data_IF_587623543885
#
_entry.id   IF_587623543885
#
_cell.length_a   1.000
_cell.length_b   1.000
_cell.length_c   1.000
_cell.angle_alpha   90.00
_cell.angle_beta   90.00
_cell.angle_gamma   90.00
#
_symmetry.space_group_name_H-M   'P 1'
#
loop_
_entity.id
_entity.type
_entity.pdbx_description
1 polymer ?
#
# COMPACT_ATOMS: atom_id res chain seq x y z
N UNK A 1 0.38 17.70 -11.16
CA UNK A 1 -0.57 18.47 -10.03
C UNK A 1 -1.48 18.03 -9.33
N UNK A 2 -2.20 18.21 -9.67
CA UNK A 2 -3.44 17.46 -8.31
C UNK A 2 -3.26 16.12 -7.93
N UNK A 3 -3.45 15.43 -8.69
CA UNK A 3 -3.06 13.76 -8.34
C UNK A 3 -2.01 13.32 -7.97
N UNK A 4 -0.42 14.13 -8.63
CA UNK A 4 0.52 14.15 -8.07
C UNK A 4 0.75 14.19 -6.62
N UNK A 5 0.39 15.19 -6.32
CA UNK A 5 0.32 15.69 -4.36
C UNK A 5 -0.51 14.87 -4.07
N UNK A 6 -1.56 14.15 -4.09
CA UNK A 6 -2.37 13.27 -3.71
C UNK A 6 -1.37 11.57 -3.58
N UNK A 7 -1.06 11.56 -4.95
CA UNK A 7 0.69 10.50 -4.89
C UNK A 7 1.34 10.73 -3.56
N UNK A 8 2.08 11.61 -3.53
CA UNK A 8 3.13 11.75 -2.82
C UNK A 8 2.62 11.51 -1.45
N UNK A 9 1.21 12.32 -0.64
CA UNK A 9 0.74 12.15 0.57
C UNK A 9 1.10 10.50 0.09
N UNK A 10 0.12 9.89 -0.41
CA UNK A 10 0.11 8.43 -0.27
C UNK A 10 1.51 7.34 0.00
N UNK A 11 2.17 8.06 -0.51
CA UNK A 11 3.28 7.29 -0.98
C UNK A 11 4.07 7.33 0.43
N UNK A 12 4.30 8.89 0.87
CA UNK A 12 4.65 8.96 2.55
C UNK A 12 3.83 8.13 3.09
N UNK A 13 2.98 8.33 4.19
CA UNK A 13 2.05 7.93 4.87
C UNK A 13 2.24 6.48 4.67
N UNK A 14 2.14 5.50 3.43
CA UNK A 14 2.49 3.82 3.27
C UNK A 14 3.87 4.03 4.05
N UNK A 15 5.18 4.75 3.59
CA UNK A 15 6.30 4.76 3.93
C UNK A 15 6.69 5.21 5.02
N UNK A 16 6.13 5.91 6.12
CA UNK A 16 5.98 6.23 7.43
C UNK A 16 5.64 5.09 8.16
N UNK A 17 4.95 4.32 7.66
CA UNK A 17 4.13 2.98 7.84
C UNK A 17 5.60 1.88 8.05
N UNK A 18 6.27 1.86 6.81
CA UNK A 18 7.48 1.00 7.01
C UNK A 18 8.60 1.39 7.44
N UNK A 19 8.71 2.32 7.60
CA UNK A 19 9.41 3.02 8.80
C UNK A 19 9.14 2.71 10.19
N UNK A 20 8.53 2.74 10.86
CA UNK A 20 7.32 1.98 12.14
C UNK A 20 7.82 0.50 12.06
N UNK A 21 7.87 -0.19 10.90
CA UNK A 21 7.98 -1.85 10.81
C UNK A 21 9.28 -2.26 11.59
N UNK A 22 9.70 -1.65 10.50
CA UNK A 22 11.60 -1.52 10.37
C UNK A 22 12.23 -0.92 11.61
N UNK A 23 11.72 0.01 12.70
CA UNK A 23 12.17 0.49 13.70
C UNK A 23 11.99 -0.78 14.17
N UNK A 24 11.10 -1.43 15.04
CA UNK A 24 10.59 -2.36 15.76
C UNK A 24 11.31 -2.98 15.49
N UNK A 25 11.86 -3.73 14.26
CA UNK A 25 12.84 -4.91 13.78
C UNK A 25 14.36 -4.61 14.50
N UNK A 26 14.55 -3.33 14.23
CA UNK A 26 16.09 -2.82 14.19
C UNK A 26 15.87 -2.70 15.98
N UNK A 27 15.28 -2.06 16.79
CA UNK A 27 15.23 -2.08 18.01
C UNK A 27 15.22 -3.49 18.58
N UNK A 28 14.32 -4.70 18.21
CA UNK A 28 14.64 -5.93 18.60
C UNK A 28 15.62 -6.25 18.73
N UNK A 29 16.44 -6.28 17.36
CA UNK A 29 18.28 -6.89 16.47
C UNK A 29 19.10 -6.10 17.83
N UNK A 30 18.60 -5.02 18.52
CA UNK A 30 19.38 -4.19 19.17
C UNK A 30 19.66 -4.64 20.93
N UNK A 31 18.21 -5.60 21.41
CA UNK A 31 18.29 -5.91 22.59
C UNK A 31 19.17 -6.96 23.35
N UNK A 32 19.92 -7.80 22.04
CA UNK A 32 20.70 -8.76 22.55
C UNK A 32 22.17 -7.98 22.54
N UNK A 33 22.28 -6.70 21.54
CA UNK A 33 23.78 -6.52 21.81
C UNK A 33 23.86 -5.47 22.90
N UNK A 34 22.52 -4.72 23.39
CA UNK A 34 23.17 -4.08 24.73
C UNK A 34 23.08 -4.32 25.71
N UNK A 35 22.79 -5.92 26.10
CA UNK A 35 22.17 -6.72 26.88
C UNK A 35 23.43 -7.51 27.41
N UNK A 36 24.80 -7.72 26.30
CA UNK A 36 25.78 -8.01 25.76
C UNK A 36 26.69 -6.68 26.46
N UNK A 37 26.79 -5.55 25.99
CA UNK A 37 27.06 -4.66 26.43
C UNK A 37 27.57 -4.12 27.52
N UNK A 38 25.99 -4.21 28.60
CA UNK A 38 25.73 -4.04 30.00
C UNK A 38 26.66 -5.38 30.89
N UNK A 39 26.56 -6.41 30.89
CA UNK A 39 27.23 -7.13 31.00
C UNK A 39 28.39 -7.30 31.01
N UNK A 40 29.26 -7.31 29.46
CA UNK A 40 31.10 -7.28 29.61
C UNK A 40 31.48 -5.71 30.23
N UNK A 41 30.48 -4.13 30.40
CA UNK A 41 31.12 -3.32 30.84
C UNK A 41 31.11 -3.80 32.33
N UNK A 42 30.09 -4.61 33.47
CA UNK A 42 30.00 -5.09 34.63
C UNK A 42 31.32 -5.55 34.66
N UNK A 43 31.24 -6.61 34.23
CA UNK A 43 32.48 -7.65 34.32
C UNK A 43 33.92 -6.66 34.13
N UNK A 44 34.10 -5.56 32.95
CA UNK A 44 35.38 -4.65 33.31
C UNK A 44 35.33 -3.78 34.40
N UNK A 45 34.24 -3.27 34.94
CA UNK A 45 34.35 -2.77 36.22
C UNK A 45 35.08 -3.78 37.15
N UNK A 46 34.59 -4.87 37.50
CA UNK A 46 34.86 -6.12 38.41
C UNK A 46 36.70 -6.12 38.44
N UNK A 47 36.66 -6.79 36.75
CA UNK A 47 37.85 -7.16 37.23
C UNK A 47 39.32 -6.04 37.09
N UNK A 48 39.11 -4.67 36.87
CA UNK A 48 40.00 -3.52 36.84
C UNK A 48 39.75 -2.79 38.40
N UNK A 49 38.49 -2.85 38.94
CA UNK A 49 38.68 -2.49 40.45
C UNK A 49 39.97 -3.29 41.44
N UNK A 50 40.92 -3.11 41.59
CA UNK A 50 42.46 -3.58 42.91
C UNK A 50 41.81 -3.48 43.91
N UNK A 51 41.00 -3.20 44.44
CA UNK A 51 40.09 -3.05 45.86
C UNK A 51 39.50 -4.44 46.38
N UNK A 52 40.15 -6.10 45.63
CA UNK A 52 39.85 -7.21 45.90
C UNK A 52 40.52 -7.22 47.54
N UNK A 53 40.76 -6.51 48.37
CA UNK A 53 41.30 -6.94 49.27
C UNK A 53 40.83 -8.23 50.36
N UNK A 54 42.00 -8.98 50.47
CA UNK A 54 41.77 -10.21 51.70
C UNK A 54 41.68 -11.82 50.74
N UNK A 55 41.56 -11.68 49.72
CA UNK A 55 41.87 -13.24 48.94
C UNK A 55 43.07 -13.58 48.36
N UNK A 56 43.90 -14.72 49.19
CA UNK A 56 45.33 -15.34 49.33
C UNK A 56 45.34 -16.00 47.76
N UNK A 57 44.41 -15.98 46.75
CA UNK A 57 44.68 -16.34 45.13
C UNK A 57 44.57 -15.08 44.66
N UNK A 58 45.33 -14.25 44.51
CA UNK A 58 45.53 -12.62 43.68
C UNK A 58 45.75 -13.90 42.13
N UNK A 59 44.68 -13.28 41.32
CA UNK A 59 44.96 -13.49 39.78
C UNK A 59 46.27 -12.96 39.03
N UNK A 60 47.12 -13.51 38.92
CA UNK A 60 48.57 -13.06 38.26
C UNK A 60 48.18 -11.81 37.04
N UNK A 61 48.85 -11.03 37.30
CA UNK A 61 48.56 -10.34 37.10
C UNK A 61 48.75 -9.44 34.90
N UNK A 62 49.33 -10.55 34.44
CA UNK A 62 48.97 -11.32 33.81
C UNK A 62 47.90 -11.98 32.31
N UNK A 63 47.52 -12.32 34.13
CA UNK A 63 46.17 -13.08 33.34
C UNK A 63 44.87 -12.08 33.68
N UNK A 64 45.10 -11.18 34.91
CA UNK A 64 44.16 -9.95 34.59
C UNK A 64 44.20 -9.08 33.89
N UNK A 65 45.36 -8.62 33.11
CA UNK A 65 45.18 -8.33 31.30
C UNK A 65 44.88 -9.01 30.60
N UNK A 66 45.03 -10.44 30.13
CA UNK A 66 44.25 -10.83 29.19
C UNK A 66 43.14 -10.98 29.40
N UNK A 67 42.32 -10.85 30.66
CA UNK A 67 41.04 -11.02 30.82
C UNK A 67 40.41 -9.63 30.74
N UNK A 68 40.91 -8.68 30.65
CA UNK A 68 40.33 -7.21 30.69
C UNK A 68 40.74 -6.82 28.80
N UNK A 69 41.94 -7.36 28.53
CA UNK A 69 41.73 -7.65 27.00
C UNK A 69 40.63 -8.06 26.34
N UNK A 70 40.19 -9.67 26.49
CA UNK A 70 39.38 -10.43 26.29
C UNK A 70 37.83 -9.32 26.22
N UNK A 71 37.45 -9.01 27.29
CA UNK A 71 36.46 -8.30 27.76
C UNK A 71 36.45 -6.92 26.83
N UNK A 72 37.25 -6.12 26.08
CA UNK A 72 37.70 -4.82 25.37
C UNK A 72 37.26 -5.30 24.09
N UNK A 73 37.69 -6.57 23.80
CA UNK A 73 37.46 -6.90 22.42
C UNK A 73 35.59 -6.95 22.03
N UNK A 74 35.20 -7.57 23.23
CA UNK A 74 33.89 -8.30 23.43
C UNK A 74 32.85 -7.10 23.12
N UNK A 75 33.39 -5.86 23.67
CA UNK A 75 32.88 -4.57 23.82
C UNK A 75 32.84 -3.88 22.63
N UNK A 76 34.06 -3.73 21.53
CA UNK A 76 34.12 -3.28 20.50
C UNK A 76 33.43 -4.62 19.81
N UNK A 77 32.86 -5.70 19.66
CA UNK A 77 32.17 -6.74 18.83
C UNK A 77 30.61 -6.10 18.94
N UNK A 78 30.36 -5.77 19.87
CA UNK A 78 28.90 -5.06 20.39
C UNK A 78 28.82 -3.90 19.81
N UNK A 79 29.25 -3.12 20.30
CA UNK A 79 29.24 -1.39 19.51
C UNK A 79 29.49 -1.88 17.75
N UNK A 80 30.11 -2.52 17.38
CA UNK A 80 30.38 -2.89 16.07
C UNK A 80 28.45 -2.93 15.18
N UNK A 81 28.22 -3.96 16.02
CA UNK A 81 27.11 -4.70 15.97
C UNK A 81 25.79 -3.40 16.07
N UNK A 82 25.65 -2.55 17.19
CA UNK A 82 24.91 -1.78 17.39
C UNK A 82 25.41 -0.46 16.40
N UNK A 83 26.37 -0.11 15.93
CA UNK A 83 26.91 0.96 14.86
C UNK A 83 26.20 0.68 13.66
N UNK A 84 25.90 -0.68 13.16
CA UNK A 84 25.76 -1.25 11.84
C UNK A 84 24.23 -0.99 11.83
N UNK A 85 23.47 -1.13 13.51
CA UNK A 85 21.59 -1.23 13.65
C UNK A 85 21.85 0.54 13.34
N UNK A 86 22.35 1.56 13.90
CA UNK A 86 22.28 2.73 13.65
C UNK A 86 22.37 3.27 12.11
N UNK A 87 23.49 2.84 11.59
CA UNK A 87 23.39 3.28 10.40
C UNK A 87 22.23 2.62 9.40
N UNK A 88 21.43 1.47 9.62
CA UNK A 88 20.26 0.97 9.15
C UNK A 88 19.30 2.07 9.75
N UNK A 89 19.28 1.98 10.74
CA UNK A 89 17.87 3.11 11.29
C UNK A 89 17.84 5.09 10.28
N UNK A 90 19.35 5.56 10.20
CA UNK A 90 19.67 6.67 9.52
C UNK A 90 19.18 6.15 7.77
N UNK A 91 19.52 5.03 7.19
CA UNK A 91 19.08 4.91 5.81
C UNK A 91 17.79 4.81 5.78
N UNK A 92 17.10 3.93 6.62
CA UNK A 92 15.76 4.10 6.90
C UNK A 92 15.15 5.63 6.82
N UNK A 93 15.60 6.37 7.73
CA UNK A 93 15.12 7.61 8.00
C UNK A 93 15.28 8.85 6.90
N UNK A 94 16.60 8.50 6.34
CA UNK A 94 17.00 9.44 4.92
C UNK A 94 16.06 9.27 3.91
N UNK A 95 15.76 7.73 3.51
CA UNK A 95 14.31 7.76 2.46
C UNK A 95 13.10 7.75 3.23
N UNK A 96 12.76 8.29 4.34
CA UNK A 96 11.48 9.06 4.24
C UNK A 96 11.47 10.40 4.26
N UNK A 97 12.98 10.80 4.81
CA UNK A 97 13.09 11.92 4.09
C UNK A 97 13.01 12.55 2.79
N UNK A 98 13.68 11.78 2.17
CA UNK A 98 13.19 11.93 0.39
C UNK A 98 12.04 12.15 0.22
N UNK A 99 11.00 11.26 1.18
CA UNK A 99 9.57 11.15 0.18
C UNK A 99 8.91 12.70 1.03
N UNK A 100 8.94 12.90 1.89
CA UNK A 100 9.12 14.46 2.26
C UNK A 100 9.21 15.61 1.58
N UNK A 101 10.44 15.70 1.28
CA UNK A 101 10.92 16.63 0.34
C UNK A 101 10.60 16.46 -0.94
N UNK A 102 10.08 15.13 -1.41
CA UNK A 102 9.26 15.10 -2.70
C UNK A 102 7.85 15.27 -2.57
N UNK A 103 7.02 15.16 -0.99
CA UNK A 103 5.66 16.12 -0.88
C UNK A 103 5.71 17.31 -0.87
N UNK A 104 6.81 17.95 -0.16
CA UNK A 104 6.85 19.47 -0.23
C UNK A 104 7.20 19.79 -1.57
N UNK A 105 7.68 19.47 -2.48
CA UNK A 105 7.75 19.53 -3.95
C UNK A 105 6.89 19.71 -5.00
N UNK A 106 6.02 18.76 -4.44
CA UNK A 106 4.88 18.28 -5.28
C UNK A 106 3.42 19.61 -4.33
N UNK A 107 3.82 20.29 -3.15
CA UNK A 107 2.88 20.87 -2.74
C UNK A 107 3.59 22.82 -3.55
N UNK A 108 4.51 22.68 -3.56
CA UNK A 108 4.73 24.26 -4.03
C UNK A 108 4.73 24.34 -5.07
N UNK A 109 4.56 23.49 -5.97
CA UNK A 109 3.97 23.51 -7.72
C UNK A 109 2.31 23.66 -7.94
N UNK A 110 1.62 23.33 -6.65
CA UNK A 110 0.12 23.78 -6.51
C UNK A 110 -0.45 25.12 -6.24
N UNK A 111 -0.94 25.74 -7.21
CA UNK A 111 -1.95 26.85 -6.56
C UNK A 111 -2.95 26.62 -5.60
N UNK A 112 -2.60 27.74 -4.89
CA UNK A 112 -3.97 27.56 -3.53
C UNK A 112 -5.64 27.80 -4.54
N UNK A 113 -5.60 28.52 -5.36
CA UNK A 113 -6.54 28.76 -5.61
C UNK A 113 -6.94 27.94 -6.84
N UNK A 114 -6.42 27.18 -7.37
CA UNK A 114 -6.95 25.88 -8.09
C UNK A 114 -8.14 24.80 -7.98
N UNK A 115 -9.25 25.31 -7.82
CA UNK A 115 -11.08 25.20 -7.93
C UNK A 115 -10.75 23.11 -7.85
N UNK A 116 -10.14 22.53 -8.71
CA UNK A 116 -10.34 21.00 -8.92
C UNK A 116 -9.39 20.45 -7.10
N UNK A 117 -8.56 21.69 -6.59
CA UNK A 117 -8.37 21.16 -5.59
C UNK A 117 -8.16 21.54 -3.90
N UNK A 118 -9.49 22.49 -4.26
CA UNK A 118 -10.36 22.69 -3.15
C UNK A 118 -10.70 21.82 -2.17
N UNK A 119 -11.40 20.76 -2.09
CA UNK A 119 -11.39 19.93 -1.51
C UNK A 119 -10.09 19.05 -0.71
N UNK A 120 -8.96 19.03 -1.19
CA UNK A 120 -7.93 18.71 -0.75
C UNK A 120 -7.08 19.78 0.07
N UNK A 121 -6.85 21.22 -0.50
CA UNK A 121 -6.82 22.13 0.27
C UNK A 121 -7.39 22.39 1.23
N UNK A 122 -8.57 22.57 1.40
CA UNK A 122 -9.62 23.09 2.95
C UNK A 122 -10.05 22.23 3.50
N UNK A 123 -9.97 20.71 3.24
CA UNK A 123 -10.02 19.60 3.31
C UNK A 123 -11.49 19.19 3.17
N UNK A 124 -11.96 18.31 4.03
CA UNK A 124 -13.90 17.56 4.18
C UNK A 124 -13.76 17.51 5.33
N UNK A 125 -15.47 17.01 5.73
CA UNK A 125 -15.76 16.58 6.70
C UNK A 125 -15.42 14.81 7.15
N UNK A 126 -14.54 13.85 5.70
CA UNK A 126 -14.14 12.72 5.74
C UNK A 126 -12.96 13.38 5.26
N UNK A 127 -11.68 14.30 5.50
CA UNK A 127 -10.29 14.14 5.23
C UNK A 127 -9.74 15.47 5.58
N UNK A 128 -9.05 15.28 6.32
CA UNK A 128 -7.92 16.56 6.73
C UNK A 128 -7.74 17.46 6.01
N UNK A 129 -7.94 18.29 5.94
CA UNK A 129 -6.82 19.67 5.20
C UNK A 129 -5.69 19.40 5.17
N UNK A 130 -5.14 20.08 3.83
CA UNK A 130 -3.81 19.61 3.49
C UNK A 130 -2.62 20.57 4.38
N UNK A 131 -2.82 21.56 4.66
CA UNK A 131 -1.84 21.86 5.56
C UNK A 131 -1.61 21.02 6.64
N UNK A 132 -2.77 20.38 7.60
CA UNK A 132 -2.64 19.60 8.51
C UNK A 132 -2.12 18.02 8.14
N UNK A 133 -2.15 17.33 6.94
CA UNK A 133 -1.50 16.41 6.16
C UNK A 133 0.26 16.77 6.52
N UNK A 134 0.19 17.68 5.63
CA UNK A 134 1.64 18.26 6.14
C UNK A 134 2.16 18.28 7.49
N UNK A 135 1.73 18.85 7.99
CA UNK A 135 2.05 18.97 9.61
C UNK A 135 2.45 17.55 9.84
N UNK A 136 1.33 16.40 10.04
CA UNK A 136 1.38 15.36 10.40
C UNK A 136 2.67 14.44 9.41
N UNK A 137 2.53 14.84 8.19
CA UNK A 137 3.93 14.63 7.54
C UNK A 137 5.19 15.05 8.31
N UNK A 138 5.91 16.29 8.40
CA UNK A 138 6.56 16.83 8.95
C UNK A 138 6.91 16.23 10.35
N UNK A 139 5.71 16.13 11.24
CA UNK A 139 6.12 15.54 12.82
C UNK A 139 5.76 14.12 12.98
N UNK A 140 5.38 13.68 12.18
CA UNK A 140 6.16 11.87 12.06
C UNK A 140 7.84 11.91 11.26
N UNK A 141 8.03 12.56 10.23
CA UNK A 141 9.41 12.50 10.17
C UNK A 141 10.31 13.16 11.70
N UNK A 142 10.63 13.93 12.07
CA UNK A 142 10.86 14.63 13.35
C UNK A 142 10.73 13.44 14.60
N UNK A 143 9.65 12.73 14.73
CA UNK A 143 9.73 11.80 16.07
C UNK A 143 10.71 10.86 15.37
N UNK A 144 10.72 10.39 14.70
CA UNK A 144 11.20 9.12 14.15
C UNK A 144 13.11 9.54 13.72
N UNK A 145 13.28 10.74 13.48
CA UNK A 145 14.55 11.90 13.75
C UNK A 145 14.91 12.04 14.84
N UNK A 146 14.10 12.60 15.75
CA UNK A 146 14.81 12.88 17.35
C UNK A 146 15.14 11.44 17.73
N UNK A 147 14.14 10.27 17.66
CA UNK A 147 15.08 9.56 18.72
C UNK A 147 15.94 8.31 17.49
N UNK A 148 16.41 8.52 16.64
CA UNK A 148 17.86 8.12 15.58
C UNK A 148 18.76 9.10 16.27
N UNK A 149 19.00 10.70 17.11
CA UNK A 149 19.39 11.71 17.04
C UNK A 149 20.01 11.40 18.24
N UNK A 150 18.92 10.93 19.33
CA UNK A 150 18.92 10.48 21.07
C UNK A 150 19.91 9.19 20.92
N UNK A 151 19.71 8.29 20.04
CA UNK A 151 20.63 7.01 20.40
C UNK A 151 21.72 7.22 19.50
N UNK A 152 22.17 8.51 18.32
CA UNK A 152 23.45 8.60 18.13
C UNK A 152 24.36 9.29 18.70
N UNK A 153 23.54 9.90 20.07
CA UNK A 153 24.51 10.61 20.35
C UNK A 153 25.10 9.91 21.75
N UNK A 154 23.98 9.44 22.08
CA UNK A 154 24.52 8.47 23.44
C UNK A 154 25.37 7.13 22.93
N UNK A 155 25.29 6.61 21.55
CA UNK A 155 26.41 5.83 21.19
C UNK A 155 27.99 7.08 20.89
N UNK A 156 27.63 7.69 20.45
CA UNK A 156 29.04 8.67 20.62
C UNK A 156 29.77 8.69 22.33
N UNK A 157 28.73 9.01 22.96
CA UNK A 157 29.09 9.35 24.57
C UNK A 157 29.61 8.45 25.57
N UNK A 158 29.71 7.27 24.80
CA UNK A 158 30.27 5.62 25.57
C UNK A 158 30.97 6.02 26.28
N UNK A 159 31.30 5.68 27.95
CA UNK A 159 32.69 5.52 28.12
C UNK A 159 32.07 4.14 29.07
N UNK A 160 33.11 2.97 28.82
CA UNK A 160 32.89 1.62 29.58
C UNK A 160 32.95 1.86 30.77
N UNK A 161 33.80 2.92 31.74
CA UNK A 161 34.24 3.39 32.80
C UNK A 161 33.15 3.44 33.75
N UNK A 162 32.16 4.12 33.20
CA UNK A 162 30.69 4.57 33.78
C UNK A 162 29.54 4.28 33.28
N UNK A 163 28.51 3.53 34.18
CA UNK A 163 27.40 2.36 33.66
C UNK A 163 26.44 3.35 33.40
N UNK A 164 26.75 4.59 33.94
CA UNK A 164 25.36 5.78 33.74
C UNK A 164 25.38 5.61 31.97
N UNK A 165 26.13 5.80 31.31
CA UNK A 165 26.75 5.86 29.90
C UNK A 165 25.84 4.75 29.21
N UNK A 166 26.49 3.19 29.09
CA UNK A 166 25.71 2.31 29.26
C UNK A 166 24.10 2.34 29.30
N UNK A 167 23.46 2.65 30.58
CA UNK A 167 22.17 2.49 30.87
C UNK A 167 21.51 4.00 30.16
N UNK A 168 22.16 5.13 30.30
CA UNK A 168 21.75 6.14 29.04
C UNK A 168 21.72 5.43 27.76
N UNK A 169 22.71 4.76 27.39
CA UNK A 169 22.04 3.81 25.65
C UNK A 169 21.25 2.88 25.57
N UNK A 170 20.93 2.29 26.23
CA UNK A 170 19.84 1.33 26.78
C UNK A 170 18.63 2.01 26.74
N UNK A 171 18.22 3.06 27.67
CA UNK A 171 17.04 3.60 27.76
C UNK A 171 16.25 4.67 26.59
N UNK A 172 17.74 5.03 25.46
CA UNK A 172 17.59 5.51 24.62
C UNK A 172 17.07 4.43 23.56
N UNK A 173 17.14 3.61 23.22
CA UNK A 173 16.04 2.17 22.53
C UNK A 173 14.43 1.95 23.37
N UNK A 174 14.67 2.54 24.52
CA UNK A 174 12.85 3.02 24.69
C UNK A 174 12.12 3.50 24.26
N UNK A 175 11.23 3.03 23.75
CA UNK A 175 10.30 3.55 22.42
C UNK A 175 9.33 4.51 23.42
N UNK A 176 8.64 6.13 22.99
CA UNK A 176 8.10 6.75 23.59
C UNK A 176 6.70 5.63 22.91
N UNK A 177 6.06 5.58 23.22
CA UNK A 177 4.63 4.67 22.92
C UNK A 177 3.54 5.68 22.89
N UNK A 178 3.53 6.93 23.39
CA UNK A 178 2.98 7.82 23.48
C UNK A 178 2.91 8.50 21.62
N UNK A 179 3.75 8.90 21.68
CA UNK A 179 4.22 9.62 20.35
C UNK A 179 3.97 8.78 19.22
N UNK A 180 4.61 7.07 19.35
CA UNK A 180 4.27 6.51 17.86
C UNK A 180 2.83 6.11 17.76
N UNK A 181 2.18 5.67 18.89
CA UNK A 181 0.40 5.61 19.10
C UNK A 181 -0.10 7.58 18.07
N UNK A 182 0.40 7.95 18.63
CA UNK A 182 -0.04 9.19 17.62
C UNK A 182 0.53 9.70 16.42
N UNK A 183 1.51 8.92 15.88
CA UNK A 183 2.32 9.14 14.43
C UNK A 183 1.39 7.94 13.79
N UNK A 184 0.94 6.86 14.11
CA UNK A 184 0.48 5.77 13.42
C UNK A 184 -0.98 6.05 13.56
N UNK A 185 -1.62 6.85 14.83
CA UNK A 185 -2.85 7.03 14.49
C UNK A 185 -3.73 7.87 13.42
N UNK A 186 -2.35 8.98 13.34
CA UNK A 186 -2.30 10.15 12.13
C UNK A 186 -2.42 9.29 10.46
N UNK A 187 -1.07 8.39 10.72
CA UNK A 187 -1.51 7.67 9.28
C UNK A 187 -2.31 6.63 8.65
N UNK A 188 -2.91 5.96 10.07
CA UNK A 188 -4.12 5.05 9.70
C UNK A 188 -5.18 5.85 9.60
N UNK A 189 -5.56 7.25 9.59
CA UNK A 189 -6.95 7.87 9.84
C UNK A 189 -6.45 8.37 7.88
N UNK A 190 -5.45 8.73 7.60
CA UNK A 190 -5.18 9.29 6.28
C UNK A 190 -5.45 8.22 5.48
N UNK A 191 -4.69 6.80 5.54
CA UNK A 191 -4.87 6.06 4.47
C UNK A 191 -6.11 5.49 4.62
N UNK A 192 -6.77 5.53 5.99
CA UNK A 192 -8.18 4.78 5.49
C UNK A 192 -9.15 5.77 4.68
N UNK A 193 -9.21 7.02 5.01
CA UNK A 193 -9.72 8.35 4.09
C UNK A 193 -9.06 7.96 2.48
N UNK A 194 -7.68 7.68 2.15
CA UNK A 194 -7.64 7.71 0.86
C UNK A 194 -8.04 6.45 0.07
N UNK A 195 -8.43 5.84 0.48
CA UNK A 195 -8.73 4.29 0.61
C UNK A 195 -10.32 4.27 0.40
N UNK A 196 -11.06 4.99 1.39
CA UNK A 196 -12.69 5.13 0.91
C UNK A 196 -13.04 6.18 -0.46
N UNK A 197 -11.90 7.21 -0.48
CA UNK A 197 -12.16 7.89 -1.83
C UNK A 197 -11.69 6.92 -3.00
N UNK A 198 -10.30 6.19 -3.28
CA UNK A 198 -10.52 5.27 -3.83
C UNK A 198 -11.84 4.21 -4.47
N UNK A 199 -12.12 3.82 -3.14
CA UNK A 199 -13.36 2.92 -3.18
C UNK A 199 -14.57 3.49 -4.28
N UNK A 200 -14.75 5.34 -3.68
CA UNK A 200 -15.93 5.87 -4.30
C UNK A 200 -15.82 6.17 -5.27
N UNK A 201 -14.40 6.43 -6.01
CA UNK A 201 -14.53 6.95 -7.31
C UNK A 201 -14.37 5.72 -7.88
N UNK A 202 -14.38 4.57 -7.74
CA UNK A 202 -14.48 3.05 -8.42
C UNK A 202 -15.50 2.35 -8.29
N UNK A 203 -16.42 2.49 -7.18
CA UNK A 203 -18.02 2.85 -7.54
C UNK A 203 -19.09 3.78 -8.30
N UNK A 204 -18.30 5.03 -8.45
CA UNK A 204 -18.85 5.92 -9.40
C UNK A 204 -18.60 5.68 -10.62
N UNK A 205 -17.19 5.16 -11.17
CA UNK A 205 -16.71 4.92 -11.78
C UNK A 205 -17.91 3.80 -12.68
N UNK A 206 -17.83 2.48 -11.59
CA UNK A 206 -18.56 1.42 -12.36
C UNK A 206 -20.05 1.79 -12.26
N UNK A 207 -20.08 2.68 -11.76
CA UNK A 207 -21.84 3.15 -11.78
C UNK A 207 -22.05 3.42 -12.92
N UNK A 208 -21.46 4.62 -13.56
CA UNK A 208 -21.54 5.23 -14.83
C UNK A 208 -21.17 3.97 -15.84
N UNK A 209 -20.30 3.28 -16.09
CA UNK A 209 -19.99 1.79 -17.01
C UNK A 209 -21.53 1.07 -16.74
N UNK A 210 -22.21 1.17 -15.58
CA UNK A 210 -23.46 0.38 -15.33
C UNK A 210 -24.83 1.01 -15.76
N UNK A 211 -24.83 2.27 -16.32
CA UNK A 211 -25.95 3.30 -16.15
C UNK A 211 -25.52 3.76 -18.18
N UNK A 212 -24.10 3.31 -18.39
CA UNK A 212 -23.77 3.57 -19.94
C UNK A 212 -24.23 2.16 -20.62
N UNK A 213 -23.98 0.87 -19.72
CA UNK A 213 -24.68 -0.34 -20.50
C UNK A 213 -25.89 -0.34 -20.32
N UNK A 214 -26.45 -0.26 -19.39
CA UNK A 214 -28.14 -0.24 -19.67
C UNK A 214 -28.35 0.75 -20.45
N UNK A 215 -27.94 2.02 -20.59
CA UNK A 215 -29.32 3.19 -21.94
C UNK A 215 -28.56 2.11 -23.25
N UNK A 216 -27.09 1.56 -23.57
CA UNK A 216 -26.74 0.96 -24.91
C UNK A 216 -27.71 -0.52 -24.49
N UNK A 217 -28.05 -0.92 -23.64
CA UNK A 217 -28.93 -2.32 -23.92
C UNK A 217 -30.43 -1.95 -24.59
N UNK A 218 -30.91 -0.63 -24.20
CA UNK A 218 -32.00 -0.17 -23.96
C UNK A 218 -32.20 0.20 -25.88
N UNK A 219 -31.12 0.87 -26.25
CA UNK A 219 -31.09 0.95 -27.48
C UNK A 219 -30.90 0.26 -28.14
N UNK A 220 -29.76 -0.85 -28.10
CA UNK A 220 -30.19 -2.41 -28.85
C UNK A 220 -31.36 -2.88 -28.95
N UNK A 221 -31.90 -2.85 -27.82
CA UNK A 221 -33.89 -2.93 -27.60
C UNK A 221 -34.65 -2.40 -28.72
N UNK A 222 -34.47 -1.20 -28.33
CA UNK A 222 -35.57 -0.44 -29.42
C UNK A 222 -35.57 -0.57 -30.90
N UNK A 223 -34.04 -0.73 -31.02
CA UNK A 223 -33.64 -1.02 -33.18
C UNK A 223 -34.03 -2.80 -33.11
N UNK A 224 -33.85 -3.33 -31.74
CA UNK A 224 -34.31 -4.91 -32.11
C UNK A 224 -36.12 -5.05 -32.52
N UNK A 225 -36.84 -4.08 -31.98
CA UNK A 225 -37.87 -4.10 -31.66
C UNK A 225 -38.59 -3.22 -33.04
N UNK A 226 -38.12 -2.07 -33.58
CA UNK A 226 -38.01 -1.51 -34.66
C UNK A 226 -37.92 -2.94 -35.83
N UNK A 227 -36.65 -3.12 -35.93
CA UNK A 227 -36.55 -4.24 -37.14
C UNK A 227 -38.04 -5.58 -37.18
N UNK A 228 -38.61 -5.82 -35.99
CA UNK A 228 -39.41 -6.81 -35.84
C UNK A 228 -40.35 -6.42 -36.02
N UNK A 229 -40.84 -4.81 -36.73
CA UNK A 229 -41.80 -4.36 -36.86
C UNK A 229 -41.52 -4.13 -38.58
N UNK A 230 -40.43 -3.72 -38.75
CA UNK A 230 -40.39 -3.99 -40.49
C UNK A 230 -40.26 -5.36 -40.90
N UNK A 231 -39.70 -6.69 -39.89
CA UNK A 231 -39.68 -7.70 -40.76
C UNK A 231 -41.61 -8.10 -40.56
N UNK A 232 -42.38 -7.72 -39.42
CA UNK A 232 -43.60 -8.39 -39.81
C UNK A 232 -44.49 -7.51 -41.00
N UNK A 233 -43.86 -6.32 -41.01
CA UNK A 233 -44.71 -5.56 -42.51
C UNK A 233 -44.71 -6.22 -43.40
N UNK A 234 -42.79 -6.69 -43.61
CA UNK A 234 -42.52 -7.34 -45.05
C UNK A 234 -43.23 -8.63 -45.20
N UNK A 235 -43.15 -9.51 -44.42
CA UNK A 235 -43.97 -10.42 -44.18
C UNK A 235 -45.43 -10.94 -44.58
N UNK A 236 -46.05 -9.72 -44.60
CA UNK A 236 -47.34 -9.50 -44.60
C UNK A 236 -48.19 -8.66 -45.96
N UNK A 237 -46.97 -8.74 -46.43
CA UNK A 237 -46.91 -7.76 -47.98
C UNK A 237 -46.39 -8.98 -49.04
N UNK A 238 -45.58 -9.90 -48.43
CA UNK A 238 -45.00 -11.41 -49.43
C UNK A 238 -46.17 -12.08 -48.94
N UNK A 239 -47.21 -12.36 -47.85
CA UNK A 239 -48.03 -13.74 -48.04
C UNK A 239 -49.20 -13.42 -48.94
N UNK A 240 -49.52 -11.90 -49.35
CA UNK A 240 -50.59 -12.12 -50.36
C UNK A 240 -49.83 -11.90 -51.99
N UNK A 241 -48.81 -12.35 -52.11
CA UNK A 241 -48.35 -12.73 -53.45
C UNK A 241 -48.12 -14.08 -53.70
N UNK A 242 -47.90 -15.50 -52.86
CA UNK A 242 -47.34 -16.52 -52.72
C UNK A 242 -49.28 -17.43 -53.08
N UNK A 243 -50.28 -17.06 -53.24
CA UNK A 243 -51.60 -17.64 -53.31
C UNK A 243 -51.96 -18.21 -54.25
N UNK A 244 -51.11 -18.66 -55.01
CA UNK A 244 -51.16 -19.21 -56.32
C UNK A 244 -50.05 -20.63 -57.12
N UNK A 245 -50.81 -21.35 -57.66
CA UNK A 245 -50.17 -21.99 -58.57
C UNK A 245 -49.74 -23.75 -57.82
N UNK A 246 -50.81 -24.47 -57.69
CA UNK A 246 -50.56 -26.03 -57.63
C UNK A 246 -49.55 -27.24 -56.55
N UNK A 247 -50.50 -28.09 -56.79
CA UNK A 247 -50.84 -29.01 -56.27
C UNK A 247 -50.20 -30.28 -57.04
N UNK A 248 -48.90 -31.00 -57.53
CA UNK A 248 -49.04 -32.53 -57.34
C UNK A 248 -47.87 -33.25 -57.80
N UNK A 249 -47.81 -34.00 -56.54
CA UNK A 249 -46.26 -34.78 -56.64
C UNK A 249 -46.18 -35.30 -55.65
N UNK A 250 -45.82 -36.87 -55.39
CA UNK A 250 -46.08 -37.59 -54.15
C UNK A 250 -44.90 -37.75 -52.91
N UNK A 251 -44.90 -37.21 -51.77
CA UNK A 251 -43.59 -38.02 -50.96
C UNK A 251 -42.31 -38.37 -51.33
N UNK A 252 -41.54 -37.07 -50.95
CA UNK A 252 -40.50 -37.12 -50.29
C UNK A 252 -40.09 -36.66 -48.45
N UNK A 253 -39.80 -37.19 -48.09
CA UNK A 253 -39.66 -37.39 -46.66
C UNK A 253 -38.48 -35.91 -46.29
N UNK A 254 -38.49 -35.01 -45.95
CA UNK A 254 -37.72 -34.30 -44.96
C UNK A 254 -38.80 -33.08 -44.43
N UNK A 255 -39.53 -33.21 -43.49
CA UNK A 255 -40.38 -32.12 -42.82
C UNK A 255 -39.27 -30.82 -42.27
N UNK A 256 -39.57 -29.36 -42.33
CA UNK A 256 -38.95 -28.38 -41.68
C UNK A 256 -37.18 -27.88 -41.72
N UNK A 257 -36.73 -27.51 -42.51
CA UNK A 257 -35.46 -27.01 -42.10
C UNK A 257 -35.04 -25.76 -43.42
N UNK A 258 -35.83 -25.15 -43.92
CA UNK A 258 -35.84 -24.05 -44.44
C UNK A 258 -35.38 -22.57 -43.64
N UNK A 259 -36.58 -22.41 -43.20
CA UNK A 259 -36.78 -21.17 -42.46
C UNK A 259 -35.92 -21.00 -41.08
N UNK A 260 -35.52 -21.90 -40.65
CA UNK A 260 -34.42 -21.83 -39.47
C UNK A 260 -32.67 -21.52 -39.93
N UNK A 261 -33.01 -22.09 -41.17
CA UNK A 261 -31.20 -21.89 -41.83
C UNK A 261 -31.57 -20.10 -42.44
N UNK A 262 -32.45 -19.79 -43.11
CA UNK A 262 -32.83 -18.46 -43.24
C UNK A 262 -32.31 -17.64 -42.05
N UNK A 263 -33.35 -17.76 -41.10
CA UNK A 263 -33.29 -16.63 -39.98
C UNK A 263 -31.67 -16.59 -38.85
N UNK A 264 -30.98 -17.81 -39.08
CA UNK A 264 -29.96 -18.48 -38.36
C UNK A 264 -28.64 -17.77 -39.36
N UNK A 265 -28.85 -17.75 -40.78
CA UNK A 265 -27.78 -17.14 -41.46
C UNK A 265 -27.98 -15.67 -41.59
N UNK A 266 -29.23 -14.60 -41.38
CA UNK A 266 -29.61 -13.35 -40.86
C UNK A 266 -29.27 -13.21 -39.31
N UNK A 267 -29.36 -13.64 -38.73
CA UNK A 267 -28.50 -13.63 -37.42
C UNK A 267 -27.16 -13.89 -37.67
N UNK A 268 -26.31 -14.86 -38.11
CA UNK A 268 -24.87 -14.90 -38.22
C UNK A 268 -24.37 -13.32 -38.97
N UNK A 269 -25.41 -13.22 -40.30
CA UNK A 269 -24.78 -11.71 -41.09
C UNK A 269 -24.95 -10.55 -40.10
N UNK A 270 -26.07 -10.45 -39.34
CA UNK A 270 -26.03 -9.81 -38.25
C UNK A 270 -25.07 -9.72 -37.08
N UNK A 271 -24.92 -10.52 -36.59
CA UNK A 271 -23.39 -10.70 -35.55
C UNK A 271 -21.89 -10.29 -36.37
N UNK A 272 -21.71 -11.12 -37.40
CA UNK A 272 -20.57 -10.49 -38.34
C UNK A 272 -20.56 -9.02 -38.27
N UNK A 273 -21.64 -8.31 -39.62
CA UNK A 273 -21.70 -6.78 -39.47
C UNK A 273 -21.64 -6.41 -38.34
N UNK A 274 -21.62 -6.85 -37.22
CA UNK A 274 -21.34 -6.08 -35.92
C UNK A 274 -19.79 -6.26 -35.26
N UNK A 275 -19.46 -7.17 -35.85
CA UNK A 275 -17.96 -7.24 -35.64
C UNK A 275 -17.09 -6.56 -36.44
N UNK A 276 -17.11 -4.93 -36.33
CA UNK A 276 -16.49 -3.96 -36.03
C UNK A 276 -16.53 -3.00 -34.46
N UNK A 277 -17.06 -3.05 -33.45
CA UNK A 277 -17.33 -3.17 -32.07
C UNK A 277 -16.14 -3.16 -31.50
N UNK A 278 -15.26 -2.49 -31.13
CA UNK A 278 -14.39 -1.79 -30.09
C UNK A 278 -13.55 -2.88 -28.85
N UNK A 279 -12.59 -2.24 -28.71
CA UNK A 279 -11.95 -3.07 -27.63
C UNK A 279 -12.43 -2.47 -26.09
N UNK A 280 -13.07 -2.07 -26.71
CA UNK A 280 -14.09 -1.40 -25.04
C UNK A 280 -14.94 -2.62 -24.85
N UNK A 281 -15.58 -3.70 -25.51
CA UNK A 281 -16.04 -4.70 -25.12
C UNK A 281 -15.17 -5.84 -24.18
N UNK A 282 -14.05 -6.10 -24.14
CA UNK A 282 -13.12 -6.82 -23.44
C UNK A 282 -12.75 -6.56 -22.09
N UNK A 283 -13.02 -5.04 -21.77
CA UNK A 283 -13.43 -4.69 -20.34
C UNK A 283 -14.51 -5.02 -19.73
N UNK A 284 -15.78 -5.12 -20.16
CA UNK A 284 -16.53 -5.32 -19.64
C UNK A 284 -16.65 -7.31 -19.14
N UNK A 285 -15.85 -8.14 -19.30
CA UNK A 285 -15.78 -9.32 -19.21
C UNK A 285 -14.25 -9.25 -17.76
N UNK A 286 -13.25 -8.57 -18.37
CA UNK A 286 -12.53 -8.50 -17.40
C UNK A 286 -12.48 -7.54 -16.22
N UNK A 287 -12.82 -6.85 -15.72
CA UNK A 287 -13.33 -5.72 -14.64
C UNK A 287 -14.01 -6.29 -13.53
N UNK A 288 -15.30 -7.15 -13.79
CA UNK A 288 -15.73 -7.89 -12.67
C UNK A 288 -15.21 -8.89 -12.45
N UNK A 289 -14.18 -9.84 -13.30
CA UNK A 289 -13.10 -10.73 -12.69
C UNK A 289 -12.22 -10.21 -12.14
N UNK A 290 -11.43 -9.29 -12.09
CA UNK A 290 -10.39 -8.59 -11.80
C UNK A 290 -11.16 -7.94 -10.08
N UNK A 291 -12.12 -7.49 -10.04
CA UNK A 291 -13.10 -6.68 -9.13
C UNK A 291 -13.33 -8.26 -8.03
N UNK A 292 -13.89 -9.37 -8.49
CA UNK A 292 -13.90 -10.77 -7.84
C UNK A 292 -12.77 -11.06 -7.34
N UNK A 293 -11.15 -11.42 -7.88
CA UNK A 293 -10.24 -11.61 -7.22
C UNK A 293 -10.20 -10.37 -6.13
N UNK A 294 -9.59 -9.45 -6.65
CA UNK A 294 -9.47 -8.24 -5.34
C UNK A 294 -10.31 -8.37 -4.02
N UNK A 295 -11.39 -8.74 -4.43
CA UNK A 295 -12.39 -8.90 -3.33
C UNK A 295 -12.20 -9.88 -2.47
N UNK A 296 -11.63 -11.35 -3.33
CA UNK A 296 -10.89 -12.08 -2.23
C UNK A 296 -9.42 -11.86 -1.56
N UNK A 297 -8.51 -11.29 -2.41
CA UNK A 297 -7.48 -11.62 -1.62
C UNK A 297 -7.70 -10.15 -0.24
N UNK A 298 -9.08 -8.92 -0.65
CA UNK A 298 -8.89 -8.17 0.81
C UNK A 298 -9.87 -9.09 1.73
N UNK A 299 -10.40 -10.02 1.61
CA UNK A 299 -11.05 -10.79 2.64
C UNK A 299 -10.22 -11.77 2.98
N UNK A 300 -9.13 -12.34 2.56
CA UNK A 300 -8.31 -13.08 2.72
C UNK A 300 -7.14 -12.12 4.17
N UNK A 301 -6.74 -11.33 3.23
CA UNK A 301 -6.02 -9.89 3.99
C UNK A 301 -7.08 -9.50 5.66
N UNK A 302 -8.02 -9.61 5.70
CA UNK A 302 -9.17 -8.97 6.77
C UNK A 302 -9.19 -10.33 7.48
N UNK A 303 -9.32 -11.31 7.34
CA UNK A 303 -9.90 -12.97 7.64
C UNK A 303 -7.82 -13.88 8.47
N UNK A 304 -6.99 -13.05 8.47
CA UNK A 304 -5.83 -13.52 8.80
C UNK A 304 -5.49 -12.59 9.99
N UNK A 305 -6.15 -12.11 11.02
CA UNK A 305 -5.67 -11.29 11.65
C UNK A 305 -6.86 -11.41 12.54
#
# INVERSE_FOLDING_TARGET
MARELHMCLVRYFVRLGTLDDKWKELSKKAERSLEGLANRTEQLRHVTNEKIDGAENSIDQKTRERLIFKILMGLEEEIALLSNILTQFNDANQDLKNYLVNLENARSKISLKDKLMQELIKGTSHRPALELLLQWATEGYQFFHNMYLRISDCMKSIDYKIEETVSNLISSFVEEDRGRKYTNSRRNLFLHFSAFLLYKCLRDTIGLFASDMLLNATIAFTHFNALVKVSRSYNRNTLEHVGACDANKPNDTDYYKPGIRKTILIYQKLCISVYPISDRLKFVFLIPFLWLHLRILLCEYIYIR
#
